data_IF_026038348604
#
_entry.id   IF_026038348604
#
_cell.length_a   1.000
_cell.length_b   1.000
_cell.length_c   1.000
_cell.angle_alpha   90.00
_cell.angle_beta   90.00
_cell.angle_gamma   90.00
#
_symmetry.space_group_name_H-M   'P 1'
#
loop_
_entity.id
_entity.type
_entity.pdbx_description
1 polymer ?
#
# COMPACT_ATOMS: atom_id res chain seq x y z
N UNK A 1 31.62 38.22 67.22
CA UNK A 1 32.50 39.05 66.00
C UNK A 1 31.15 38.91 64.61
N UNK A 2 31.59 40.75 64.64
CA UNK A 2 30.36 41.25 63.60
C UNK A 2 30.88 40.84 62.36
N UNK A 3 30.33 41.05 60.87
CA UNK A 3 29.44 42.07 60.56
C UNK A 3 29.07 42.00 59.07
N UNK A 4 27.33 42.32 59.22
CA UNK A 4 26.85 42.76 58.33
C UNK A 4 26.95 42.29 56.65
N UNK A 5 25.71 42.04 55.73
CA UNK A 5 24.72 42.72 55.54
C UNK A 5 25.02 44.31 54.23
N UNK A 6 24.08 43.67 52.45
CA UNK A 6 22.93 44.14 52.24
C UNK A 6 22.62 43.54 51.03
N UNK A 7 21.45 44.30 50.30
CA UNK A 7 20.48 43.80 49.26
C UNK A 7 21.22 44.40 48.36
N UNK A 8 20.43 43.70 47.18
CA UNK A 8 20.01 44.98 45.88
C UNK A 8 19.58 44.37 45.01
N UNK A 9 18.47 44.44 44.49
CA UNK A 9 17.86 44.34 43.09
C UNK A 9 17.82 45.43 42.04
N UNK A 10 18.48 45.02 41.05
CA UNK A 10 18.11 45.91 39.96
C UNK A 10 17.18 45.51 38.53
N UNK A 11 15.80 45.51 38.23
CA UNK A 11 15.80 45.44 36.53
C UNK A 11 16.20 46.22 36.01
N UNK A 12 16.69 46.13 34.81
CA UNK A 12 16.61 46.54 33.38
C UNK A 12 16.55 45.68 31.85
N UNK A 13 15.50 46.19 31.50
CA UNK A 13 15.25 46.47 29.58
C UNK A 13 15.95 45.86 28.70
N UNK A 14 15.10 45.13 27.96
CA UNK A 14 15.46 44.50 26.80
C UNK A 14 16.31 45.48 25.63
N UNK A 15 16.98 44.90 24.94
CA UNK A 15 17.21 45.64 23.53
C UNK A 15 18.17 44.25 22.81
N UNK A 16 17.89 43.69 22.18
CA UNK A 16 18.30 42.81 20.88
C UNK A 16 18.35 43.31 19.73
N UNK A 17 19.16 43.65 19.13
CA UNK A 17 18.81 44.27 17.50
C UNK A 17 19.27 43.04 16.74
N UNK A 18 18.59 43.25 15.71
CA UNK A 18 18.31 41.87 14.69
C UNK A 18 19.86 42.36 13.59
N UNK A 19 20.06 40.97 13.71
CA UNK A 19 21.30 40.70 12.45
C UNK A 19 20.62 39.29 11.61
N UNK A 20 19.84 40.00 10.64
CA UNK A 20 19.77 38.81 9.35
C UNK A 20 20.79 37.99 8.98
N UNK A 21 21.05 37.28 8.47
CA UNK A 21 21.72 36.54 7.40
C UNK A 21 21.01 35.18 6.52
N UNK A 22 20.78 35.35 5.28
CA UNK A 22 20.42 34.68 4.86
C UNK A 22 21.07 33.18 4.18
N UNK A 23 20.56 32.63 4.12
CA UNK A 23 20.64 31.69 3.12
C UNK A 23 19.76 31.09 2.12
N UNK A 24 20.48 30.67 0.58
CA UNK A 24 19.85 30.45 -0.61
C UNK A 24 19.22 29.68 -0.39
N UNK A 25 17.61 29.65 -1.70
CA UNK A 25 16.47 28.93 -1.85
C UNK A 25 17.36 28.28 -3.20
N UNK A 26 17.44 27.27 -3.68
CA UNK A 26 17.33 26.40 -4.51
C UNK A 26 16.41 26.60 -5.26
N UNK A 27 16.45 26.48 -6.86
CA UNK A 27 15.21 26.87 -7.53
C UNK A 27 14.48 25.52 -8.03
N UNK A 28 13.55 24.99 -6.94
CA UNK A 28 12.47 24.22 -8.11
C UNK A 28 11.81 24.81 -8.93
N UNK A 29 11.48 23.76 -9.71
CA UNK A 29 10.80 23.82 -11.04
C UNK A 29 9.23 24.19 -10.78
N UNK A 30 8.89 25.36 -11.69
CA UNK A 30 7.32 25.65 -11.82
C UNK A 30 6.92 24.81 -12.06
N UNK A 31 5.51 24.45 -10.81
CA UNK A 31 4.23 24.04 -11.10
C UNK A 31 3.53 24.53 -12.30
N UNK A 32 2.78 23.61 -13.36
CA UNK A 32 2.24 24.20 -14.31
C UNK A 32 0.65 24.46 -13.31
N UNK A 33 0.27 25.76 -14.13
CA UNK A 33 -0.94 26.86 -13.63
C UNK A 33 -2.25 25.77 -14.08
N UNK A 34 -2.92 25.31 -13.23
CA UNK A 34 -4.04 25.24 -13.36
C UNK A 34 -4.55 26.46 -13.11
N UNK A 35 -5.99 26.56 -14.24
CA UNK A 35 -6.90 28.12 -13.63
C UNK A 35 -7.14 28.08 -13.06
N UNK A 36 -7.20 29.04 -11.50
CA UNK A 36 -8.03 29.35 -10.32
C UNK A 36 -9.07 29.68 -11.17
N UNK A 37 -10.45 28.70 -10.60
CA UNK A 37 -11.53 29.26 -10.93
C UNK A 37 -11.90 29.86 -10.18
N UNK A 38 -12.41 31.00 -10.75
CA UNK A 38 -12.82 32.62 -10.52
C UNK A 38 -14.18 32.37 -9.96
N UNK A 39 -14.41 33.75 -9.17
CA UNK A 39 -16.15 33.71 -8.06
C UNK A 39 -17.27 34.27 -9.46
N UNK A 40 -17.02 34.31 -10.42
CA UNK A 40 -18.11 34.01 -10.92
C UNK A 40 -19.05 32.30 -11.22
N UNK A 41 -17.73 31.60 -11.26
CA UNK A 41 -18.24 30.17 -10.81
C UNK A 41 -19.57 29.85 -9.07
N UNK A 42 -19.14 30.58 -8.47
CA UNK A 42 -20.35 31.02 -7.57
C UNK A 42 -21.39 31.02 -7.13
N UNK A 43 -22.02 30.97 -8.47
CA UNK A 43 -23.48 30.91 -9.11
C UNK A 43 -23.70 29.79 -9.72
N UNK A 44 -23.22 28.93 -9.72
CA UNK A 44 -23.81 27.41 -10.07
C UNK A 44 -23.73 26.82 -8.51
N UNK A 45 -24.59 27.34 -7.81
CA UNK A 45 -25.65 26.98 -6.71
C UNK A 45 -26.13 26.04 -7.70
N UNK A 46 -26.22 24.05 -7.29
CA UNK A 46 -26.83 23.37 -7.81
C UNK A 46 -28.33 23.82 -7.50
N UNK A 47 -28.75 24.62 -8.18
CA UNK A 47 -30.40 24.85 -8.53
C UNK A 47 -30.93 23.32 -8.82
N UNK A 48 -31.02 22.37 -8.22
CA UNK A 48 -31.84 21.23 -8.69
C UNK A 48 -32.66 21.84 -10.16
N UNK A 49 -32.17 21.86 -11.07
CA UNK A 49 -32.93 21.85 -12.36
C UNK A 49 -33.90 20.61 -12.60
N UNK A 50 -35.13 21.29 -12.85
CA UNK A 50 -36.36 20.74 -12.83
C UNK A 50 -36.07 19.73 -14.24
N UNK A 51 -34.96 20.06 -14.83
CA UNK A 51 -34.95 19.78 -16.21
C UNK A 51 -33.28 19.01 -16.14
N UNK A 52 -33.15 17.80 -17.20
CA UNK A 52 -32.01 16.85 -17.63
C UNK A 52 -31.52 17.40 -18.38
N UNK A 53 -30.28 17.61 -18.46
CA UNK A 53 -29.38 18.05 -19.65
C UNK A 53 -29.22 17.15 -20.68
N UNK A 54 -28.98 16.17 -20.63
CA UNK A 54 -28.95 14.95 -21.46
C UNK A 54 -29.34 13.48 -20.80
N UNK A 55 -29.85 12.61 -21.85
CA UNK A 55 -29.87 11.00 -21.07
C UNK A 55 -28.85 10.48 -20.75
N UNK A 56 -28.70 10.06 -18.89
CA UNK A 56 -27.43 9.99 -18.65
C UNK A 56 -27.53 9.95 -16.77
N UNK A 57 -26.42 9.43 -16.22
CA UNK A 57 -26.34 9.77 -15.19
C UNK A 57 -25.52 10.40 -13.92
N UNK A 58 -26.18 11.32 -13.16
CA UNK A 58 -25.54 12.01 -12.41
C UNK A 58 -25.28 11.94 -11.00
N UNK A 59 -24.08 12.34 -10.43
CA UNK A 59 -24.28 12.41 -9.02
C UNK A 59 -24.79 13.33 -8.25
N UNK A 60 -25.14 13.40 -7.30
CA UNK A 60 -25.68 14.41 -6.02
C UNK A 60 -24.64 14.90 -5.30
N UNK A 61 -25.22 16.33 -5.40
CA UNK A 61 -24.42 17.33 -4.76
C UNK A 61 -23.45 17.24 -3.20
N UNK A 62 -24.94 16.34 -2.53
CA UNK A 62 -24.19 16.28 -1.36
C UNK A 62 -24.11 15.18 -0.63
N UNK A 63 -24.77 13.58 -1.22
CA UNK A 63 -24.56 12.78 -1.16
C UNK A 63 -23.97 11.53 -1.67
N UNK A 64 -22.16 11.06 -1.28
CA UNK A 64 -21.83 10.28 -2.24
C UNK A 64 -22.63 8.77 -2.94
N UNK A 65 -23.39 8.06 -2.44
CA UNK A 65 -23.67 6.87 -2.62
C UNK A 65 -25.65 7.32 -3.83
N UNK A 66 -25.56 8.28 -3.71
CA UNK A 66 -27.00 9.35 -4.27
C UNK A 66 -26.75 9.42 -5.67
N UNK A 67 -27.75 9.35 -6.96
CA UNK A 67 -27.17 9.35 -8.17
C UNK A 67 -28.98 9.40 -8.75
N UNK A 68 -28.90 10.20 -9.69
CA UNK A 68 -30.10 10.51 -10.89
C UNK A 68 -30.01 9.64 -12.08
N UNK A 69 -30.36 9.13 -12.12
CA UNK A 69 -30.92 8.69 -13.97
C UNK A 69 -31.80 9.92 -14.56
N UNK A 70 -31.14 10.45 -15.38
CA UNK A 70 -32.10 11.34 -16.82
C UNK A 70 -32.47 10.33 -17.87
N UNK A 71 -33.67 10.43 -18.17
CA UNK A 71 -34.63 9.72 -19.40
C UNK A 71 -35.51 10.42 -19.58
N UNK A 72 -35.00 10.90 -21.30
CA UNK A 72 -36.52 11.62 -21.92
C UNK A 72 -36.91 12.61 -21.23
N UNK A 73 -36.04 13.72 -20.18
CA UNK A 73 -36.16 14.37 -19.53
C UNK A 73 -37.12 14.14 -17.98
N UNK A 74 -36.98 13.08 -17.78
CA UNK A 74 -37.46 12.34 -16.59
C UNK A 74 -36.41 12.50 -15.67
N UNK A 75 -36.42 12.71 -14.71
CA UNK A 75 -35.06 12.47 -12.90
C UNK A 75 -35.89 11.58 -12.48
N UNK A 76 -35.05 9.84 -12.05
CA UNK A 76 -35.02 9.38 -11.76
C UNK A 76 -34.08 9.16 -10.40
N UNK A 77 -34.68 9.38 -8.93
CA UNK A 77 -33.34 9.99 -7.95
C UNK A 77 -33.24 7.79 -7.84
N UNK A 78 -32.37 7.70 -7.77
CA UNK A 78 -31.18 6.25 -7.00
C UNK A 78 -30.68 6.12 -6.11
N UNK A 79 -30.25 5.33 -5.57
CA UNK A 79 -29.20 4.62 -4.22
C UNK A 79 -28.18 3.75 -5.13
N UNK A 80 -27.12 4.05 -4.91
CA UNK A 80 -26.41 3.00 -4.90
C UNK A 80 -26.41 1.98 -3.80
N UNK A 81 -25.89 0.28 -4.43
CA UNK A 81 -26.18 -0.44 -3.21
C UNK A 81 -25.47 -0.24 -2.01
N UNK A 82 -26.03 -0.49 -0.70
CA UNK A 82 -25.35 -0.31 0.62
C UNK A 82 -24.58 -0.55 0.96
N UNK A 83 -23.04 0.30 0.93
CA UNK A 83 -21.65 0.44 0.95
C UNK A 83 -20.68 0.83 0.01
N UNK A 84 -21.78 0.83 -1.11
CA UNK A 84 -20.72 1.67 -2.38
C UNK A 84 -21.10 3.33 -2.48
N UNK A 85 -20.34 3.64 -3.39
CA UNK A 85 -20.87 5.03 -3.79
C UNK A 85 -20.60 5.73 -5.34
N UNK A 86 -21.57 6.20 -6.02
CA UNK A 86 -21.66 6.56 -7.06
C UNK A 86 -20.00 6.80 -7.68
N UNK A 87 -20.09 6.49 -8.67
CA UNK A 87 -18.88 6.73 -9.55
C UNK A 87 -19.07 7.85 -10.84
N UNK A 88 -18.87 8.92 -10.55
CA UNK A 88 -18.98 9.70 -12.07
C UNK A 88 -18.08 10.28 -12.99
N UNK A 89 -17.35 9.44 -13.41
CA UNK A 89 -16.14 9.83 -14.17
C UNK A 89 -16.91 9.65 -15.76
N UNK A 90 -18.33 8.87 -15.52
CA UNK A 90 -19.15 8.97 -17.09
C UNK A 90 -20.53 8.82 -16.63
N UNK A 91 -21.45 9.82 -17.60
CA UNK A 91 -22.34 9.83 -17.33
C UNK A 91 -23.29 8.79 -17.93
N UNK A 92 -22.49 8.36 -18.99
CA UNK A 92 -23.33 6.67 -19.60
C UNK A 92 -23.50 5.64 -18.83
N UNK A 93 -22.54 5.59 -17.79
CA UNK A 93 -22.45 3.97 -17.31
C UNK A 93 -23.47 4.23 -15.83
N UNK A 94 -24.27 3.62 -15.36
CA UNK A 94 -24.78 3.28 -14.34
C UNK A 94 -23.45 2.75 -12.89
N UNK A 95 -22.64 3.36 -12.73
CA UNK A 95 -21.59 2.21 -11.92
C UNK A 95 -21.51 3.02 -10.49
N UNK A 96 -21.57 2.17 -9.63
CA UNK A 96 -21.37 1.92 -8.15
C UNK A 96 -20.11 1.46 -8.02
N UNK A 97 -18.94 2.17 -6.90
CA UNK A 97 -17.99 1.63 -6.85
C UNK A 97 -17.52 1.91 -5.27
N UNK A 98 -16.35 0.85 -4.53
CA UNK A 98 -16.26 1.47 -3.33
C UNK A 98 -15.85 2.56 -2.81
N UNK A 99 -15.62 2.89 -1.62
CA UNK A 99 -15.33 4.12 -1.18
C UNK A 99 -14.07 4.34 -1.44
N UNK A 100 -13.48 3.43 -1.13
CA UNK A 100 -11.86 3.46 -1.79
C UNK A 100 -11.05 4.24 -2.69
N UNK A 101 -12.06 3.93 -3.79
CA UNK A 101 -11.62 3.79 -4.69
C UNK A 101 -12.23 5.12 -5.44
N UNK A 102 -12.71 6.43 -5.12
CA UNK A 102 -13.65 7.27 -5.27
C UNK A 102 -13.47 8.59 -3.80
N UNK A 103 -13.40 9.43 -4.34
CA UNK A 103 -13.04 10.57 -3.52
C UNK A 103 -14.34 11.21 -3.27
N UNK A 104 -15.28 11.05 -2.27
CA UNK A 104 -17.12 11.42 -1.68
C UNK A 104 -16.72 12.69 -0.39
N UNK A 105 -15.10 13.55 -0.75
CA UNK A 105 -15.02 14.36 0.22
C UNK A 105 -15.55 15.93 0.07
N UNK A 106 -16.07 15.97 -1.28
CA UNK A 106 -17.15 16.85 -1.85
C UNK A 106 -18.48 17.00 -1.37
N UNK A 107 -19.37 15.64 -1.21
CA UNK A 107 -20.50 15.17 -0.78
C UNK A 107 -20.41 14.21 0.15
N UNK A 108 -20.03 14.07 1.29
CA UNK A 108 -19.62 12.98 2.15
C UNK A 108 -21.16 12.63 2.71
N UNK A 109 -22.10 12.83 2.34
CA UNK A 109 -23.47 12.16 2.98
C UNK A 109 -23.59 10.97 2.54
N UNK A 110 -24.29 9.72 2.99
CA UNK A 110 -24.41 8.56 3.09
C UNK A 110 -26.02 7.99 3.43
N UNK A 111 -26.25 7.15 2.91
CA UNK A 111 -27.73 6.07 3.13
C UNK A 111 -27.32 5.98 4.65
N UNK A 112 -28.76 5.53 5.24
CA UNK A 112 -28.27 4.92 6.45
C UNK A 112 -27.81 3.07 6.20
N UNK A 113 -27.14 2.87 7.26
CA UNK A 113 -26.18 1.71 6.92
C UNK A 113 -27.18 0.34 7.11
N UNK A 114 -27.20 -0.39 6.58
CA UNK A 114 -27.83 -1.99 6.92
C UNK A 114 -26.78 -2.63 7.43
N UNK A 115 -27.00 -3.08 8.73
CA UNK A 115 -25.72 -3.93 8.89
C UNK A 115 -25.97 -5.07 9.29
N UNK A 116 -25.27 -6.42 8.96
CA UNK A 116 -25.48 -7.71 8.90
C UNK A 116 -24.36 -8.32 9.74
N UNK A 117 -24.21 -9.39 9.61
CA UNK A 117 -23.05 -10.50 10.58
C UNK A 117 -22.01 -9.71 9.69
N UNK A 118 -21.25 -9.44 11.13
CA UNK A 118 -19.50 -9.13 10.44
C UNK A 118 -19.61 -7.92 9.54
N UNK A 119 -20.59 -7.21 9.03
CA UNK A 119 -20.75 -6.34 7.79
C UNK A 119 -21.36 -4.77 8.60
N UNK A 120 -20.62 -3.82 8.56
CA UNK A 120 -21.78 -2.89 8.82
C UNK A 120 -22.15 -2.06 8.13
N UNK A 121 -21.49 -2.32 6.63
CA UNK A 121 -23.02 -2.03 5.54
C UNK A 121 -22.63 -3.19 4.70
N UNK A 122 -24.33 -3.54 4.13
CA UNK A 122 -24.13 -4.83 3.30
C UNK A 122 -23.07 -5.05 1.76
N UNK A 123 -22.47 -3.76 1.78
CA UNK A 123 -20.95 -3.85 0.61
C UNK A 123 -20.05 -3.46 1.23
N UNK A 124 -18.63 -3.96 1.19
CA UNK A 124 -17.42 -3.58 1.26
C UNK A 124 -16.32 -4.40 2.16
N UNK A 125 -15.54 -3.34 2.84
CA UNK A 125 -14.18 -4.19 3.29
C UNK A 125 -14.56 -3.70 5.54
N UNK A 126 -14.87 -4.68 5.78
CA UNK A 126 -14.69 -4.05 7.73
C UNK A 126 -13.11 -4.70 8.23
N UNK A 127 -13.31 -4.32 9.36
CA UNK A 127 -12.17 -4.98 10.21
C UNK A 127 -12.67 -6.14 11.01
N UNK A 128 -11.62 -6.92 11.24
CA UNK A 128 -12.30 -7.73 12.83
C UNK A 128 -13.18 -7.12 13.71
N UNK A 129 -13.54 -7.92 14.63
CA UNK A 129 -14.54 -7.08 15.59
C UNK A 129 -13.58 -7.14 17.31
N UNK A 130 -12.75 -8.13 17.12
CA UNK A 130 -11.69 -8.46 17.92
C UNK A 130 -10.75 -7.13 17.76
N UNK A 131 -10.10 -6.32 17.84
CA UNK A 131 -9.23 -5.03 18.05
C UNK A 131 -7.60 -6.10 17.76
N UNK A 132 -7.44 -6.65 18.45
CA UNK A 132 -6.48 -7.65 18.90
C UNK A 132 -6.32 -8.45 17.39
N UNK A 133 -7.68 -8.41 16.57
CA UNK A 133 -6.98 -9.47 14.81
C UNK A 133 -7.06 -8.23 14.42
N UNK A 134 -5.49 -7.75 14.24
CA UNK A 134 -4.94 -7.03 13.48
C UNK A 134 -5.07 -7.03 11.60
N UNK A 135 -4.76 -8.57 11.63
CA UNK A 135 -4.61 -8.87 10.05
C UNK A 135 -5.73 -9.90 9.78
N UNK A 136 -6.79 -9.73 10.27
CA UNK A 136 -8.24 -10.29 9.92
C UNK A 136 -9.47 -9.39 9.86
N UNK A 137 -9.89 -9.39 8.00
CA UNK A 137 -11.31 -8.51 8.01
C UNK A 137 -12.11 -9.56 7.26
N UNK A 138 -13.38 -8.37 6.94
CA UNK A 138 -14.03 -9.14 6.55
C UNK A 138 -14.74 -8.69 4.85
N UNK A 139 -14.51 -9.41 4.08
CA UNK A 139 -15.36 -8.92 2.54
C UNK A 139 -16.78 -9.37 2.62
N UNK A 140 -17.71 -8.12 2.30
CA UNK A 140 -18.93 -7.95 2.30
C UNK A 140 -19.51 -7.50 1.06
N UNK A 141 -20.57 -8.68 0.29
CA UNK A 141 -21.33 -8.62 -0.83
C UNK A 141 -22.79 -8.73 -0.37
N UNK A 142 -23.46 -8.14 -0.60
CA UNK A 142 -25.33 -8.35 -0.31
C UNK A 142 -25.36 -8.80 1.41
N UNK A 143 -24.54 -8.01 2.06
CA UNK A 143 -24.94 -8.82 3.66
C UNK A 143 -23.72 -9.98 4.07
N UNK A 144 -23.31 -10.59 3.03
CA UNK A 144 -22.85 -12.12 2.82
C UNK A 144 -21.48 -11.77 3.58
N UNK A 145 -20.56 -12.08 4.17
CA UNK A 145 -19.32 -12.21 4.70
C UNK A 145 -18.47 -12.97 4.21
N UNK A 146 -17.23 -12.97 3.67
CA UNK A 146 -16.03 -14.25 3.96
C UNK A 146 -14.55 -12.89 4.49
N UNK A 147 -14.38 -13.85 5.68
CA UNK A 147 -13.15 -13.44 6.65
C UNK A 147 -11.64 -13.85 5.58
N UNK A 148 -11.21 -12.82 5.75
CA UNK A 148 -9.98 -12.69 4.65
C UNK A 148 -8.48 -12.02 5.89
N UNK A 149 -8.08 -13.29 5.98
CA UNK A 149 -6.45 -12.88 6.57
C UNK A 149 -5.45 -12.50 5.67
N UNK A 150 -4.97 -10.95 6.29
CA UNK A 150 -4.00 -10.62 5.52
C UNK A 150 -2.27 -11.54 5.36
N UNK A 151 -1.68 -11.51 4.70
CA UNK A 151 -0.23 -11.71 4.83
C UNK A 151 0.49 -11.28 5.91
N UNK A 152 1.23 -12.36 6.72
CA UNK A 152 1.79 -12.52 7.59
C UNK A 152 2.95 -11.36 7.96
N UNK A 153 2.21 -10.64 9.33
CA UNK A 153 2.60 -9.18 10.16
C UNK A 153 2.34 -7.91 9.15
N UNK A 154 1.05 -8.00 8.41
CA UNK A 154 0.42 -6.95 7.45
C UNK A 154 -0.96 -6.95 8.64
N UNK A 155 -1.43 -5.50 8.79
CA UNK A 155 -2.93 -4.86 9.46
C UNK A 155 -3.33 -4.31 8.50
N UNK A 156 -4.67 -5.10 8.41
CA UNK A 156 -5.78 -4.12 7.74
C UNK A 156 -5.91 -2.99 8.05
N UNK A 157 -5.92 -1.97 6.95
CA UNK A 157 -6.19 -0.37 7.27
C UNK A 157 -7.88 0.34 6.76
N UNK A 158 -8.39 0.28 7.50
CA UNK A 158 -9.99 0.54 7.56
C UNK A 158 -9.62 1.60 6.40
N UNK A 159 -8.57 2.84 6.43
CA UNK A 159 -9.18 4.01 5.61
C UNK A 159 -8.84 3.77 3.97
N UNK A 160 -7.82 2.63 3.62
CA UNK A 160 -7.15 2.38 1.96
C UNK A 160 -7.97 1.15 1.60
N UNK A 161 -8.78 0.30 2.60
CA UNK A 161 -9.40 -1.47 2.42
C UNK A 161 -8.24 -2.24 2.28
N UNK A 162 -6.90 -1.84 2.18
CA UNK A 162 -5.99 -3.19 2.14
C UNK A 162 -4.94 -3.54 2.80
N UNK A 163 -4.33 -4.40 3.35
CA UNK A 163 -3.63 -5.37 4.13
C UNK A 163 -1.94 -3.94 4.10
N UNK A 164 -1.59 -3.53 5.05
CA UNK A 164 -0.24 -2.91 5.27
C UNK A 164 0.33 -2.91 5.87
N UNK A 165 1.77 -2.59 6.47
CA UNK A 165 2.35 -1.90 7.57
C UNK A 165 1.77 -1.84 8.29
N UNK A 166 2.14 -1.80 9.71
CA UNK A 166 1.07 -1.90 11.30
C UNK A 166 1.44 -0.09 11.11
N UNK A 167 2.71 0.43 10.99
CA UNK A 167 2.66 2.06 11.14
C UNK A 167 2.50 3.10 10.05
N UNK A 168 1.98 2.43 9.16
CA UNK A 168 0.97 2.75 7.93
C UNK A 168 -0.38 2.35 8.21
N UNK A 169 -0.44 1.53 8.81
CA UNK A 169 -2.28 1.50 8.87
C UNK A 169 -2.45 2.05 10.14
N UNK A 170 -1.81 2.81 11.09
CA UNK A 170 -2.13 3.65 12.45
C UNK A 170 -3.31 2.78 13.06
N UNK A 171 -3.32 1.34 13.24
CA UNK A 171 -4.64 0.72 14.07
C UNK A 171 -3.89 0.64 15.27
N UNK A 172 -4.93 1.30 16.28
CA UNK A 172 -4.66 1.50 17.59
C UNK A 172 -4.52 0.08 18.34
N UNK A 173 -3.54 -0.38 18.76
CA UNK A 173 -3.06 -1.42 19.60
C UNK A 173 -2.90 -2.89 18.24
N UNK A 174 -2.50 -2.83 16.97
CA UNK A 174 -1.83 -3.10 16.00
C UNK A 174 -0.98 -2.51 15.59
N UNK A 175 0.22 -1.86 16.62
CA UNK A 175 1.90 -1.68 16.34
C UNK A 175 2.66 -2.92 16.06
N UNK A 176 3.61 -2.63 15.40
CA UNK A 176 4.55 -3.55 14.66
C UNK A 176 5.19 -4.95 15.98
N UNK A 177 5.21 -4.39 17.36
CA UNK A 177 5.28 -4.80 18.64
C UNK A 177 4.49 -5.79 18.72
N UNK A 178 2.86 -5.44 18.78
CA UNK A 178 1.65 -6.23 18.99
C UNK A 178 1.62 -7.33 18.20
N UNK A 179 1.73 -7.12 16.68
CA UNK A 179 1.44 -7.91 15.49
C UNK A 179 2.46 -9.40 15.90
N UNK A 180 3.96 -8.84 16.17
CA UNK A 180 5.24 -9.96 16.21
C UNK A 180 5.21 -10.33 17.61
N UNK A 181 4.64 -10.12 18.60
CA UNK A 181 5.24 -9.73 19.82
C UNK A 181 6.56 -9.56 20.70
N UNK A 182 7.20 -9.20 19.64
CA UNK A 182 8.70 -8.84 19.53
C UNK A 182 9.16 -7.52 19.77
N UNK A 183 9.52 -6.79 20.72
CA UNK A 183 10.34 -5.68 20.68
C UNK A 183 11.81 -5.94 20.34
N UNK A 184 11.89 -4.19 19.81
CA UNK A 184 13.65 -4.13 18.93
C UNK A 184 14.54 -3.96 20.61
N UNK A 185 15.58 -4.38 20.80
CA UNK A 185 16.38 -3.84 21.45
C UNK A 185 16.96 -2.88 21.46
N UNK A 186 16.98 -2.01 22.54
CA UNK A 186 17.01 -0.50 22.36
C UNK A 186 18.77 -0.16 21.73
N UNK A 187 19.02 0.76 20.75
CA UNK A 187 20.10 1.38 20.16
C UNK A 187 20.31 2.18 20.03
N UNK A 188 21.58 3.35 19.84
CA UNK A 188 21.63 4.40 19.30
C UNK A 188 21.05 4.70 18.01
N UNK A 189 20.73 5.96 17.65
CA UNK A 189 20.19 6.15 16.38
C UNK A 189 20.62 6.24 15.01
N UNK A 190 22.36 6.13 15.36
CA UNK A 190 23.56 5.69 14.55
C UNK A 190 23.26 4.05 13.42
N UNK A 191 23.04 3.26 14.91
CA UNK A 191 23.21 2.04 14.71
C UNK A 191 21.68 1.78 14.15
N UNK A 192 20.30 2.42 14.70
CA UNK A 192 19.00 2.13 14.51
C UNK A 192 19.22 2.66 12.81
N UNK A 193 19.88 3.32 12.19
CA UNK A 193 19.37 3.41 10.59
C UNK A 193 19.83 2.21 9.69
N UNK A 194 21.29 1.50 10.40
CA UNK A 194 21.30 0.41 9.67
C UNK A 194 20.02 -1.06 9.71
N UNK A 195 19.20 -0.69 10.33
CA UNK A 195 18.28 -1.96 10.48
C UNK A 195 18.22 -3.05 11.09
N UNK A 196 18.92 -2.64 12.44
CA UNK A 196 19.85 -4.27 12.87
C UNK A 196 18.67 -5.37 12.99
N UNK A 197 19.31 -6.33 12.93
CA UNK A 197 18.58 -7.87 12.97
C UNK A 197 18.69 -8.70 14.09
N UNK A 198 17.65 -9.16 14.39
CA UNK A 198 17.95 -10.26 15.67
C UNK A 198 16.89 -11.26 15.11
N UNK A 199 17.62 -12.99 15.84
CA UNK A 199 16.97 -14.05 15.61
C UNK A 199 15.74 -14.01 16.01
N UNK A 200 14.87 -14.63 15.69
CA UNK A 200 13.44 -14.72 15.81
C UNK A 200 13.75 -16.28 17.21
N UNK A 201 13.24 -15.73 18.43
CA UNK A 201 13.61 -16.79 20.14
C UNK A 201 13.21 -17.96 19.57
N UNK A 202 11.76 -18.11 18.76
CA UNK A 202 10.71 -19.23 18.48
C UNK A 202 11.14 -20.48 17.36
N UNK A 203 11.97 -19.49 16.08
CA UNK A 203 11.78 -20.16 14.93
C UNK A 203 12.94 -19.59 14.55
N UNK A 204 14.34 -20.47 14.51
CA UNK A 204 15.70 -20.65 13.77
C UNK A 204 15.40 -20.05 12.36
N UNK A 205 14.49 -19.97 11.64
CA UNK A 205 14.73 -20.21 9.87
C UNK A 205 14.17 -18.35 9.91
N UNK A 206 13.58 -17.71 11.37
CA UNK A 206 13.10 -16.44 10.83
C UNK A 206 13.91 -15.43 11.76
N UNK A 207 14.11 -13.77 11.33
CA UNK A 207 14.12 -13.36 12.07
C UNK A 207 13.41 -11.86 12.16
N UNK A 208 14.19 -11.02 13.00
CA UNK A 208 13.89 -9.93 13.34
C UNK A 208 14.68 -8.27 12.68
N UNK A 209 13.88 -7.57 11.65
CA UNK A 209 14.60 -6.27 11.09
C UNK A 209 13.87 -5.31 11.76
N UNK A 210 14.96 -4.74 12.59
CA UNK A 210 14.01 -3.59 13.32
C UNK A 210 14.37 -2.16 12.82
N UNK A 211 13.14 -1.67 11.89
CA UNK A 211 13.38 -0.80 11.27
C UNK A 211 13.84 0.60 11.98
N UNK A 212 14.55 1.27 11.73
CA UNK A 212 15.05 2.53 12.56
C UNK A 212 15.65 2.31 13.93
N UNK A 213 15.49 1.51 14.36
CA UNK A 213 16.19 0.49 15.50
C UNK A 213 14.85 0.20 16.21
N UNK A 214 13.40 0.24 15.94
CA UNK A 214 12.16 0.74 16.82
C UNK A 214 11.25 -0.21 16.37
N UNK A 215 11.12 -0.55 15.18
CA UNK A 215 10.09 -1.05 14.33
C UNK A 215 9.99 -2.29 13.87
N UNK A 216 9.92 -3.44 14.69
CA UNK A 216 9.93 -4.93 14.07
C UNK A 216 9.26 -5.08 12.93
N UNK A 217 10.00 -6.52 11.68
CA UNK A 217 9.37 -6.98 10.56
C UNK A 217 10.34 -7.84 10.28
N UNK A 218 9.09 -9.05 11.11
CA UNK A 218 9.54 -10.29 10.82
C UNK A 218 9.85 -10.44 9.22
N UNK A 219 10.91 -11.33 9.22
CA UNK A 219 11.87 -11.88 8.11
C UNK A 219 12.44 -13.68 7.89
N UNK A 220 12.63 -14.14 7.13
CA UNK A 220 12.79 -15.37 6.66
C UNK A 220 14.19 -15.51 6.26
N UNK A 221 14.86 -16.62 6.27
CA UNK A 221 16.01 -17.07 5.70
C UNK A 221 15.73 -18.18 4.50
N UNK A 222 16.16 -18.73 4.02
CA UNK A 222 16.07 -19.51 2.62
C UNK A 222 15.62 -20.73 3.22
N UNK A 223 14.86 -21.84 2.59
CA UNK A 223 14.36 -23.36 3.09
C UNK A 223 16.01 -23.69 3.45
N UNK A 224 15.97 -24.38 4.39
CA UNK A 224 17.38 -24.98 4.48
C UNK A 224 18.49 -24.43 5.62
N UNK A 225 18.09 -22.63 5.64
CA UNK A 225 19.05 -21.81 6.47
C UNK A 225 18.17 -21.45 7.45
N UNK A 226 19.04 -21.02 8.34
CA UNK A 226 18.91 -20.32 9.70
C UNK A 226 19.59 -19.25 10.12
N UNK A 227 19.01 -18.10 10.97
CA UNK A 227 19.50 -16.77 10.85
C UNK A 227 20.88 -16.98 11.91
N UNK A 228 22.16 -17.03 11.85
CA UNK A 228 23.49 -17.00 13.00
C UNK A 228 22.80 -15.47 13.37
N UNK A 229 22.79 -15.33 14.83
CA UNK A 229 22.35 -14.11 15.34
C UNK A 229 24.09 -13.37 16.09
N UNK A 230 24.82 -14.24 15.74
CA UNK A 230 26.29 -13.66 15.89
C UNK A 230 27.10 -12.90 14.76
N UNK A 231 26.58 -13.67 13.52
CA UNK A 231 27.33 -12.81 12.30
C UNK A 231 25.86 -12.14 11.80
N UNK A 232 24.38 -12.02 12.10
CA UNK A 232 24.08 -11.00 11.95
C UNK A 232 23.09 -11.60 10.51
N UNK A 233 23.29 -12.98 9.89
CA UNK A 233 23.21 -13.43 8.61
C UNK A 233 22.29 -14.39 8.67
N UNK A 234 21.82 -14.76 7.14
CA UNK A 234 21.30 -16.25 6.90
C UNK A 234 22.54 -17.08 6.58
N UNK A 235 22.55 -18.54 7.45
CA UNK A 235 24.14 -19.37 7.30
C UNK A 235 22.86 -20.51 7.26
N UNK A 236 23.95 -21.70 6.61
CA UNK A 236 23.21 -22.90 6.45
C UNK A 236 23.09 -23.78 7.86
N UNK A 237 21.93 -24.37 8.48
CA UNK A 237 21.05 -24.44 9.45
C UNK A 237 22.84 -25.39 10.27
N UNK A 238 23.16 -26.76 10.17
CA UNK A 238 24.34 -26.84 10.26
C UNK A 238 25.55 -26.23 11.12
N UNK A 239 25.52 -25.35 10.19
CA UNK A 239 26.90 -24.43 10.86
C UNK A 239 26.75 -23.68 11.63
N UNK A 240 25.27 -23.33 12.35
CA UNK A 240 24.84 -22.79 13.36
C UNK A 240 24.87 -23.52 14.50
N UNK A 241 25.29 -23.42 15.33
CA UNK A 241 25.52 -24.89 16.68
C UNK A 241 23.74 -24.42 17.20
N UNK A 242 23.43 -23.59 17.84
CA UNK A 242 21.95 -24.09 18.44
C UNK A 242 21.22 -23.87 17.11
N UNK A 243 20.82 -23.59 16.13
CA UNK A 243 19.98 -23.96 15.41
C UNK A 243 20.06 -25.56 14.16
N UNK A 244 21.48 -25.86 14.64
CA UNK A 244 21.72 -27.29 13.89
C UNK A 244 21.17 -28.18 13.10
N UNK A 245 20.22 -28.43 14.43
CA UNK A 245 19.11 -29.74 14.50
C UNK A 245 17.72 -29.03 13.88
N UNK A 246 17.34 -27.45 13.47
CA UNK A 246 16.09 -26.96 13.13
C UNK A 246 15.44 -27.63 12.48
N UNK A 247 16.01 -28.38 11.28
CA UNK A 247 14.98 -28.82 10.14
C UNK A 247 15.26 -30.40 10.42
N UNK A 248 15.63 -30.89 11.96
CA UNK A 248 15.56 -32.29 11.46
C UNK A 248 14.16 -32.73 11.66
N UNK A 249 13.81 -33.89 11.09
CA UNK A 249 12.48 -34.40 10.74
C UNK A 249 11.48 -33.88 9.85
N UNK A 250 12.35 -32.46 9.78
CA UNK A 250 11.30 -31.47 8.40
C UNK A 250 11.82 -31.52 6.88
N UNK A 251 13.30 -31.64 7.12
CA UNK A 251 14.10 -32.14 5.88
C UNK A 251 14.95 -33.40 6.01
N UNK A 252 14.98 -34.24 5.14
CA UNK A 252 16.27 -35.34 5.24
C UNK A 252 17.40 -34.61 5.06
N UNK A 253 18.99 -35.28 5.59
CA UNK A 253 20.05 -34.50 4.84
C UNK A 253 20.38 -35.07 3.70
N UNK A 254 19.64 -35.70 2.86
CA UNK A 254 20.21 -35.57 1.98
C UNK A 254 19.23 -34.32 0.48
N UNK A 255 18.44 -33.79 1.46
CA UNK A 255 17.06 -32.64 1.16
C UNK A 255 18.17 -31.43 1.33
N UNK A 256 18.70 -31.43 2.18
CA UNK A 256 19.31 -29.88 3.17
C UNK A 256 20.58 -29.48 1.91
N UNK A 257 21.04 -31.09 2.08
CA UNK A 257 22.65 -31.10 1.43
C UNK A 257 22.10 -30.69 -0.27
N UNK A 258 21.08 -31.05 -0.88
CA UNK A 258 20.64 -30.99 -2.30
C UNK A 258 20.19 -28.96 -2.01
N UNK A 259 20.13 -28.62 -1.23
CA UNK A 259 19.56 -27.11 -1.16
C UNK A 259 20.85 -26.18 -0.89
N UNK A 260 21.80 -26.60 0.01
CA UNK A 260 23.19 -26.00 -0.09
C UNK A 260 23.90 -26.04 -1.07
N UNK A 261 24.31 -27.41 -2.07
CA UNK A 261 25.10 -27.52 -3.37
C UNK A 261 23.65 -28.25 -4.75
N UNK A 262 23.36 -26.90 -5.13
CA UNK A 262 21.99 -27.29 -5.63
C UNK A 262 23.13 -27.66 -7.20
N UNK A 263 22.42 -28.87 -7.96
CA UNK A 263 23.09 -29.40 -9.27
C UNK A 263 23.35 -28.35 -10.08
N UNK A 264 24.24 -28.01 -10.49
CA UNK A 264 24.46 -27.79 -11.51
C UNK A 264 23.36 -27.55 -13.08
N UNK A 265 23.06 -27.13 -13.66
CA UNK A 265 21.97 -27.22 -14.58
C UNK A 265 22.60 -27.60 -15.99
N UNK A 266 22.51 -29.03 -16.18
CA UNK A 266 23.06 -29.79 -16.94
C UNK A 266 22.49 -28.81 -18.44
N UNK A 267 23.52 -27.95 -19.35
CA UNK A 267 23.59 -27.20 -20.54
C UNK A 267 23.34 -28.64 -21.49
N UNK A 268 21.77 -28.39 -22.02
CA UNK A 268 20.97 -29.57 -23.46
C UNK A 268 21.93 -28.27 -24.03
N UNK A 269 22.99 -29.54 -24.67
CA UNK A 269 23.88 -29.14 -25.81
C UNK A 269 22.88 -28.29 -27.05
N UNK A 270 22.86 -27.27 -27.40
CA UNK A 270 22.34 -26.53 -28.36
C UNK A 270 22.41 -27.55 -29.97
N UNK A 271 21.27 -28.15 -30.02
CA UNK A 271 20.86 -29.14 -31.33
C UNK A 271 21.21 -28.36 -32.40
N UNK A 272 21.72 -28.36 -33.15
CA UNK A 272 22.21 -28.31 -34.62
C UNK A 272 21.05 -28.01 -35.12
N UNK A 273 20.12 -26.45 -35.48
CA UNK A 273 19.09 -26.29 -36.11
C UNK A 273 19.55 -26.81 -37.71
N UNK A 274 18.16 -27.11 -38.10
CA UNK A 274 18.93 -26.95 -39.60
C UNK A 274 18.64 -25.77 -40.60
N UNK A 275 20.01 -25.50 -41.40
CA UNK A 275 20.64 -24.19 -42.11
C UNK A 275 19.50 -24.11 -42.94
N UNK A 276 19.09 -22.55 -42.24
CA UNK A 276 17.90 -21.90 -42.80
C UNK A 276 18.79 -21.01 -44.77
N UNK A 277 18.15 -22.33 -45.50
CA UNK A 277 18.66 -22.22 -47.03
C UNK A 277 18.16 -20.51 -47.53
N UNK A 278 19.37 -19.33 -47.80
CA UNK A 278 19.69 -18.04 -48.12
C UNK A 278 18.46 -18.10 -50.07
N UNK A 279 17.36 -17.55 -49.71
CA UNK A 279 16.39 -17.11 -50.90
C UNK A 279 17.95 -16.39 -51.57
N UNK A 280 17.37 -17.19 -53.02
CA UNK A 280 17.89 -16.54 -53.98
C UNK A 280 17.16 -15.43 -55.03
N UNK A 281 18.14 -14.17 -55.13
CA UNK A 281 17.55 -13.33 -55.41
C UNK A 281 17.09 -13.69 -57.57
N UNK A 282 15.96 -13.02 -58.09
CA UNK A 282 15.60 -13.40 -59.00
C UNK A 282 16.19 -12.20 -60.45
N UNK A 283 16.79 -12.69 -61.45
CA UNK A 283 17.36 -12.35 -62.49
C UNK A 283 16.57 -11.65 -63.29
N UNK A 284 16.80 -10.24 -63.81
CA UNK A 284 15.59 -9.40 -64.98
C UNK A 284 16.23 -9.79 -65.74
N UNK A 285 15.20 -9.90 -66.53
CA UNK A 285 15.07 -9.50 -68.01
C UNK A 285 15.32 -10.04 -69.15
N UNK A 286 14.43 -10.70 -70.33
CA UNK A 286 14.51 -10.02 -71.61
C UNK A 286 12.82 -10.52 -72.10
N UNK A 287 12.40 -9.08 -72.70
CA UNK A 287 11.20 -9.02 -73.42
C UNK A 287 11.36 -9.58 -74.59
N UNK A 288 10.17 -10.01 -75.37
CA UNK A 288 9.57 -9.77 -76.94
C UNK A 288 8.29 -9.97 -76.72
N UNK A 289 7.28 -9.28 -77.96
CA UNK A 289 6.46 -9.06 -78.37
C UNK A 289 4.92 -9.89 -78.33
N UNK A 290 4.26 -8.34 -79.05
CA UNK A 290 2.84 -9.58 -78.90
C UNK A 290 2.13 -10.02 -80.39
N UNK A 291 1.29 -11.27 -80.20
CA UNK A 291 0.58 -10.98 -81.73
C UNK A 291 -0.78 -11.49 -81.27
N UNK A 292 -1.91 -11.32 -81.43
CA UNK A 292 -3.36 -11.14 -81.49
C UNK A 292 -3.81 -12.38 -81.90
N UNK A 293 -4.44 -13.43 -81.32
CA UNK A 293 -5.85 -13.50 -81.77
C UNK A 293 -6.55 -14.26 -80.67
#
# INVERSE_FOLDING_TARGET
MAFRSCAGVILLSCLVVLASSAVPKQKGRKPVNQPARSIADSERDAEITSDCPEDGFFADAEQCDKYYQCRNGEIIEKLCPDGMVFNDYSNQEEKCDLPFNLDCSQRPKLQTPIPSLHCVRQNGYFSHEDPKECGKFYYCVDGKFNMITCPDGLVYNDKTGICTWADEAKKKGCGAADVFAFDCPPVNETFGLTHPRYADPEDCQFFYVCINGNTPRRSGCKLGQVFDDVQKRCEWARKVPECADWYKGQLTDAELEALENPPTPKHKPSGSGPSRRKPQRPSKGKSVEPVEE
#
